data_IF_142500430701
#
_entry.id   IF_142500430701
#
_cell.length_a   1.000
_cell.length_b   1.000
_cell.length_c   1.000
_cell.angle_alpha   90.00
_cell.angle_beta   90.00
_cell.angle_gamma   90.00
#
_symmetry.space_group_name_H-M   'P 1'
#
loop_
_entity.id
_entity.type
_entity.pdbx_description
1 polymer ?
#
# COMPACT_ATOMS: atom_id res chain seq x y z
N UNK A 1 11.27 11.31 -20.57
CA UNK A 1 9.61 10.93 -20.04
C UNK A 1 9.72 11.50 -18.41
N UNK A 2 7.97 11.78 -18.83
CA UNK A 2 7.57 12.81 -17.07
C UNK A 2 7.23 11.80 -16.52
N UNK A 3 7.31 11.47 -15.11
CA UNK A 3 7.33 10.56 -13.74
C UNK A 3 6.60 10.13 -14.06
N UNK A 4 6.02 8.96 -14.24
CA UNK A 4 4.55 7.89 -13.76
C UNK A 4 4.84 6.73 -12.55
N UNK A 5 3.60 7.18 -11.65
CA UNK A 5 3.58 6.64 -10.46
C UNK A 5 2.30 5.88 -10.20
N UNK A 6 2.35 4.28 -9.96
CA UNK A 6 1.56 3.70 -9.74
C UNK A 6 1.69 3.00 -8.29
N UNK A 7 0.56 2.59 -7.87
CA UNK A 7 0.63 2.10 -6.49
C UNK A 7 -0.94 1.79 -6.24
N UNK A 8 -1.04 0.87 -5.52
CA UNK A 8 -2.28 0.49 -4.75
C UNK A 8 -2.42 -0.30 -3.38
N UNK A 9 -3.23 0.17 -2.75
CA UNK A 9 -3.92 -1.01 -1.56
C UNK A 9 -4.58 -2.13 -1.59
N UNK A 10 -4.61 -3.20 -1.33
CA UNK A 10 -5.81 -4.10 -1.48
C UNK A 10 -6.72 -4.03 -0.55
N UNK A 11 -7.99 -4.16 -0.91
CA UNK A 11 -9.35 -3.81 0.27
C UNK A 11 -8.94 -4.86 1.44
N UNK A 12 -8.25 -5.05 2.15
CA UNK A 12 -8.29 -6.30 2.62
C UNK A 12 -8.01 -5.95 4.46
N UNK A 13 -8.94 -6.01 5.69
CA UNK A 13 -9.01 -5.69 6.47
C UNK A 13 -9.03 -4.21 6.56
N UNK A 14 -8.85 -3.70 8.49
CA UNK A 14 -8.97 -1.98 8.68
C UNK A 14 -7.25 -1.93 8.15
N UNK A 15 -7.57 -0.76 7.93
CA UNK A 15 -6.00 0.08 8.13
C UNK A 15 -5.42 0.22 9.36
N UNK A 16 -4.08 0.00 9.85
CA UNK A 16 -3.05 0.28 10.83
C UNK A 16 -2.44 1.59 10.46
N UNK A 17 -1.72 2.40 11.64
CA UNK A 17 -0.57 3.41 11.67
C UNK A 17 0.45 2.68 10.77
N UNK A 18 0.77 1.68 10.32
CA UNK A 18 1.90 0.81 10.23
C UNK A 18 1.53 1.12 8.27
N UNK A 19 0.33 0.82 7.75
CA UNK A 19 -0.44 0.85 6.88
C UNK A 19 -0.44 2.04 6.22
N UNK A 20 -0.82 3.19 6.98
CA UNK A 20 -0.82 4.45 7.00
C UNK A 20 1.09 5.33 6.32
N UNK A 21 1.63 5.21 7.23
CA UNK A 21 3.32 5.22 7.31
C UNK A 21 3.99 4.72 6.14
N UNK A 22 3.36 3.25 5.56
CA UNK A 22 4.28 2.72 4.43
C UNK A 22 3.79 3.09 3.40
N UNK A 23 2.20 3.43 3.31
CA UNK A 23 1.83 3.69 1.95
C UNK A 23 1.38 5.00 1.68
N UNK A 24 0.21 4.86 2.58
CA UNK A 24 -0.84 6.39 2.28
C UNK A 24 -0.09 7.95 2.61
N UNK A 25 1.17 8.17 3.62
CA UNK A 25 1.45 9.03 4.12
C UNK A 25 2.83 9.31 2.92
N UNK A 26 3.40 8.48 2.20
CA UNK A 26 4.31 8.71 0.88
C UNK A 26 3.10 8.69 -0.35
N UNK A 27 2.02 7.99 -0.36
CA UNK A 27 1.57 9.14 -1.73
C UNK A 27 1.06 10.54 -1.67
N UNK A 28 0.68 10.45 -0.61
CA UNK A 28 1.18 12.15 0.02
C UNK A 28 1.38 12.97 -0.02
N UNK A 29 2.93 12.39 -0.41
CA UNK A 29 4.27 13.13 -0.52
C UNK A 29 4.43 13.55 -1.93
N UNK A 30 4.54 12.46 -2.36
CA UNK A 30 4.96 11.46 -3.79
C UNK A 30 3.48 12.55 -4.56
N UNK A 31 2.53 12.49 -4.74
CA UNK A 31 1.15 13.09 -5.81
C UNK A 31 1.76 14.03 -6.49
N UNK A 32 2.80 15.21 -6.34
CA UNK A 32 3.66 16.43 -6.62
C UNK A 32 4.51 16.09 -7.85
N UNK A 33 4.99 14.73 -7.34
CA UNK A 33 6.50 14.16 -8.58
C UNK A 33 5.93 14.18 -9.65
N UNK A 34 4.78 13.75 -9.98
CA UNK A 34 4.37 13.09 -11.40
C UNK A 34 2.83 13.16 -12.04
N UNK A 35 2.54 12.61 -12.66
CA UNK A 35 1.53 11.54 -12.73
C UNK A 35 0.85 10.40 -11.88
N UNK A 36 0.70 9.96 -11.37
CA UNK A 36 0.26 9.38 -10.31
C UNK A 36 -1.84 8.87 -10.60
N UNK A 37 -1.07 7.36 -9.92
CA UNK A 37 -2.56 6.55 -10.32
C UNK A 37 -2.56 5.65 -9.09
N UNK A 38 -3.19 6.07 -8.15
CA UNK A 38 -4.09 5.48 -6.99
C UNK A 38 -5.25 4.46 -7.22
N UNK A 39 -5.31 3.05 -6.74
CA UNK A 39 -5.88 2.27 -7.01
C UNK A 39 -6.37 1.39 -5.81
N UNK A 40 -7.70 0.55 -6.01
CA UNK A 40 -8.20 -0.17 -4.65
C UNK A 40 -8.11 -1.74 -5.63
N UNK A 41 -7.15 -2.60 -5.54
CA UNK A 41 -7.00 -3.54 -6.31
C UNK A 41 -8.05 -4.57 -6.02
N UNK A 42 -8.95 -4.29 -6.10
CA UNK A 42 -10.46 -5.46 -5.67
C UNK A 42 -10.15 -6.93 -6.39
N UNK A 43 -9.68 -6.88 -8.04
CA UNK A 43 -9.24 -8.13 -8.45
C UNK A 43 -8.66 -9.34 -7.76
N UNK A 44 -7.55 -8.54 -7.23
CA UNK A 44 -6.38 -9.06 -6.48
C UNK A 44 -6.99 -9.39 -5.05
N UNK A 45 -8.18 -8.64 -4.69
CA UNK A 45 -8.38 -9.28 -3.57
C UNK A 45 -9.16 -10.66 -3.34
N UNK A 46 -9.71 -11.36 -4.55
CA UNK A 46 -10.62 -11.82 -4.98
C UNK A 46 -10.24 -13.55 -5.37
N UNK A 47 -8.83 -13.00 -4.83
CA UNK A 47 -7.66 -14.09 -5.97
C UNK A 47 -7.42 -15.51 -4.07
N UNK A 48 -8.67 -15.05 -3.08
CA UNK A 48 -8.55 -16.10 -1.63
C UNK A 48 -10.04 -15.81 -1.80
N UNK A 49 -11.27 -16.44 -0.82
CA UNK A 49 -12.17 -15.91 -0.80
C UNK A 49 -12.65 -14.89 0.29
N UNK A 50 -13.88 -14.01 -0.40
CA UNK A 50 -14.33 -12.70 0.23
C UNK A 50 -15.34 -12.77 0.85
N UNK A 51 -15.89 -12.14 1.90
CA UNK A 51 -17.22 -11.91 1.93
C UNK A 51 -17.60 -10.87 1.13
N UNK A 52 -19.02 -10.76 0.08
CA UNK A 52 -19.50 -10.06 -0.26
C UNK A 52 -19.74 -8.22 0.00
N UNK A 53 -20.16 -8.38 1.10
CA UNK A 53 -20.74 -7.08 1.75
C UNK A 53 -19.54 -6.75 1.99
N UNK A 54 -18.33 -7.58 2.84
CA UNK A 54 -17.23 -7.26 3.56
C UNK A 54 -16.10 -6.23 2.44
N UNK A 55 -16.02 -7.03 1.51
CA UNK A 55 -15.36 -6.86 -0.11
C UNK A 55 -15.88 -5.36 -0.29
N UNK A 56 -17.06 -5.06 -0.70
CA UNK A 56 -17.50 -3.96 -1.05
C UNK A 56 -17.28 -3.12 -0.20
N UNK A 57 -17.79 -3.19 1.11
CA UNK A 57 -17.37 -2.09 2.52
C UNK A 57 -15.93 -1.17 2.25
N UNK A 58 -15.39 -3.02 2.31
CA UNK A 58 -13.67 -2.54 2.23
C UNK A 58 -12.97 -1.58 1.24
N UNK A 59 -13.25 -1.92 0.01
CA UNK A 59 -12.96 -1.21 -1.10
C UNK A 59 -13.36 0.29 -1.01
N UNK A 60 -14.66 0.46 -0.03
CA UNK A 60 -15.27 1.96 -0.03
C UNK A 60 -14.17 2.54 0.67
N UNK A 61 -14.12 1.67 2.08
CA UNK A 61 -12.97 2.51 3.08
C UNK A 61 -11.64 3.24 2.32
N UNK A 62 -10.65 2.01 1.85
CA UNK A 62 -9.98 2.04 1.31
C UNK A 62 -9.90 3.61 0.37
N UNK A 63 -11.12 3.45 -0.41
CA UNK A 63 -11.23 4.76 -1.21
C UNK A 63 -11.00 6.17 -1.09
N UNK A 64 -12.01 5.76 0.72
CA UNK A 64 -11.66 7.06 1.61
C UNK A 64 -10.66 7.57 1.98
N UNK A 65 -10.05 6.69 2.51
CA UNK A 65 -8.59 6.72 3.16
C UNK A 65 -8.03 7.38 2.23
N UNK A 66 -7.99 7.22 1.46
CA UNK A 66 -6.65 8.06 0.34
C UNK A 66 -6.68 9.75 0.20
N UNK A 67 -8.57 9.92 0.36
CA UNK A 67 -8.82 11.19 0.29
C UNK A 67 -8.67 11.93 1.13
N UNK A 68 -8.93 11.47 2.58
CA UNK A 68 -8.98 11.70 3.89
C UNK A 68 -7.61 11.41 4.21
N UNK A 69 -6.62 11.05 3.90
CA UNK A 69 -5.09 11.35 4.18
C UNK A 69 -4.37 12.21 3.25
N UNK A 70 -5.13 12.88 2.19
CA UNK A 70 -4.69 14.38 1.47
C UNK A 70 -4.36 13.77 0.23
N UNK A 71 -4.38 12.76 -0.54
CA UNK A 71 -4.51 12.47 -1.78
C UNK A 71 -5.63 13.18 -2.75
N UNK A 72 -5.06 14.20 -3.41
CA UNK A 72 -6.07 15.22 -4.25
C UNK A 72 -6.38 14.59 -5.72
N UNK A 73 -7.45 14.11 -5.44
CA UNK A 73 -8.38 13.64 -6.62
C UNK A 73 -8.41 14.48 -7.90
N UNK A 74 -8.17 15.56 -7.86
CA UNK A 74 -8.68 16.46 -8.68
C UNK A 74 -6.58 16.40 -9.34
N UNK A 75 -5.41 16.43 -8.94
CA UNK A 75 -4.43 16.29 -9.56
C UNK A 75 -4.58 14.86 -10.04
N UNK A 76 -5.07 13.76 -9.49
CA UNK A 76 -4.30 12.15 -9.20
C UNK A 76 -5.59 11.25 -9.77
N UNK A 77 -5.76 9.96 -10.17
CA UNK A 77 -6.67 9.52 -10.69
C UNK A 77 -6.70 8.61 -9.84
N UNK A 78 -8.04 8.49 -8.84
CA UNK A 78 -8.20 7.50 -7.82
C UNK A 78 -9.17 6.31 -8.35
N UNK A 79 -9.03 5.14 -8.28
CA UNK A 79 -10.36 4.53 -8.85
C UNK A 79 -9.95 2.61 -8.52
N UNK A 80 -11.04 2.20 -8.56
CA UNK A 80 -11.01 0.73 -8.74
C UNK A 80 -10.31 -0.03 -9.85
N UNK A 81 -9.99 -1.24 -9.69
CA UNK A 81 -9.28 -2.29 -10.52
C UNK A 81 -10.46 -2.32 -11.43
N UNK A 82 -11.48 -3.06 -10.77
CA UNK A 82 -12.48 -4.15 -11.50
C UNK A 82 -13.14 -2.85 -12.47
N UNK A 83 -12.93 -1.25 -12.42
CA UNK A 83 -13.51 -0.37 -13.07
C UNK A 83 -12.88 0.23 -14.18
N UNK A 84 -11.91 0.08 -14.65
CA UNK A 84 -10.97 -0.22 -15.81
C UNK A 84 -10.49 -2.01 -16.16
N UNK A 85 -11.34 -2.14 -17.21
CA UNK A 85 -11.71 -3.74 -17.68
C UNK A 85 -10.14 -4.09 -18.32
N UNK A 86 -9.41 -2.66 -18.82
CA UNK A 86 -8.34 -3.37 -19.29
C UNK A 86 -6.73 -3.92 -18.44
N UNK A 87 -7.56 -3.80 -17.65
CA UNK A 87 -6.70 -4.55 -16.03
C UNK A 87 -6.66 -6.03 -16.14
N UNK A 88 -7.88 -6.72 -16.44
CA UNK A 88 -7.94 -8.20 -16.24
C UNK A 88 -7.44 -8.75 -18.12
N UNK A 89 -8.27 -7.46 -19.06
CA UNK A 89 -7.40 -7.86 -20.76
C UNK A 89 -6.04 -8.11 -21.00
N UNK A 90 -5.33 -6.90 -20.49
CA UNK A 90 -3.83 -6.57 -20.33
C UNK A 90 -3.34 -8.16 -19.15
N UNK A 91 -4.11 -8.86 -18.29
CA UNK A 91 -3.25 -9.35 -17.61
C UNK A 91 -3.51 -10.71 -18.46
N UNK A 92 -4.55 -11.29 -19.20
CA UNK A 92 -4.36 -12.45 -19.15
C UNK A 92 -3.26 -12.47 -20.41
N UNK A 93 -3.09 -11.31 -21.35
CA UNK A 93 -2.08 -10.86 -22.05
C UNK A 93 -0.53 -11.25 -21.57
N UNK A 94 -0.35 -10.91 -19.89
CA UNK A 94 0.93 -10.72 -19.71
C UNK A 94 1.22 -12.26 -19.19
N UNK A 95 -0.04 -12.88 -18.88
CA UNK A 95 -0.08 -14.39 -18.23
C UNK A 95 0.42 -14.79 -19.37
N UNK A 96 0.13 -14.84 -20.24
CA UNK A 96 0.66 -15.98 -22.09
C UNK A 96 2.39 -15.35 -22.26
N UNK A 97 2.78 -14.11 -21.03
CA UNK A 97 3.96 -14.29 -21.33
C UNK A 97 4.71 -15.06 -20.23
N UNK A 98 4.34 -14.99 -19.42
CA UNK A 98 4.63 -15.55 -17.89
C UNK A 98 4.92 -17.29 -18.36
N UNK A 99 6.12 -17.69 -17.72
CA UNK A 99 6.29 -19.57 -17.44
C UNK A 99 5.70 -19.65 -16.03
N UNK A 100 5.70 -20.83 -16.00
CA UNK A 100 5.12 -21.36 -14.70
C UNK A 100 6.41 -21.67 -14.04
N UNK A 101 7.44 -21.76 -14.14
CA UNK A 101 8.57 -22.18 -13.61
C UNK A 101 8.54 -20.42 -12.63
N UNK A 102 8.50 -19.35 -13.14
CA UNK A 102 8.30 -18.07 -12.81
C UNK A 102 7.37 -17.83 -11.71
N UNK A 103 5.87 -18.12 -11.98
CA UNK A 103 4.82 -18.36 -11.42
C UNK A 103 5.00 -18.95 -9.72
N UNK A 104 6.07 -20.29 -10.02
CA UNK A 104 5.73 -21.72 -9.02
C UNK A 104 6.79 -20.82 -8.12
N UNK A 105 8.18 -20.41 -8.43
CA UNK A 105 9.03 -19.54 -7.35
C UNK A 105 9.25 -18.37 -6.46
N UNK A 106 7.64 -18.01 -6.72
CA UNK A 106 7.29 -16.73 -6.51
C UNK A 106 6.70 -16.97 -4.81
N UNK A 107 7.53 -16.36 -3.55
CA UNK A 107 7.73 -16.31 -2.27
C UNK A 107 6.30 -16.46 -1.55
N UNK A 108 5.42 -15.61 -1.94
CA UNK A 108 4.25 -15.19 -1.57
C UNK A 108 3.21 -15.91 -2.05
N UNK A 109 3.52 -16.72 -3.21
CA UNK A 109 2.69 -18.35 -3.69
C UNK A 109 2.50 -19.14 -3.03
N UNK A 110 4.27 -19.47 -2.69
CA UNK A 110 4.65 -20.39 -1.39
C UNK A 110 3.80 -20.48 -0.49
N UNK A 111 3.68 -18.90 0.45
CA UNK A 111 3.55 -18.92 1.33
C UNK A 111 1.86 -19.05 1.93
N UNK A 112 1.50 -18.35 0.98
CA UNK A 112 -0.12 -18.43 0.90
C UNK A 112 -0.48 -19.71 0.22
N UNK A 113 -0.12 -21.11 0.01
CA UNK A 113 0.30 -21.81 -0.83
C UNK A 113 0.05 -23.06 0.69
N UNK A 114 1.00 -22.91 1.52
CA UNK A 114 1.30 -23.57 2.58
C UNK A 114 0.51 -24.21 3.03
N UNK A 115 0.02 -25.05 3.47
CA UNK A 115 -0.92 -26.02 4.55
C UNK A 115 -2.21 -25.78 3.75
N UNK A 116 -2.61 -25.75 2.75
CA UNK A 116 -3.80 -25.62 1.58
C UNK A 116 -4.65 -26.86 1.03
N UNK A 117 -5.03 -27.33 1.19
CA UNK A 117 -5.69 -28.25 0.53
C UNK A 117 -6.65 -27.76 -0.66
N UNK A 118 -6.90 -26.51 -0.90
CA UNK A 118 -7.60 -25.82 -2.43
C UNK A 118 -6.45 -24.58 -2.54
N UNK A 119 -6.23 -24.34 -3.20
CA UNK A 119 -5.43 -23.58 -3.53
C UNK A 119 -5.75 -22.51 -5.39
N UNK A 120 -6.31 -21.53 -5.16
CA UNK A 120 -7.01 -20.96 -6.66
C UNK A 120 -5.52 -20.62 -7.62
N UNK A 121 -6.53 -21.27 -8.62
CA UNK A 121 -5.33 -20.32 -10.05
C UNK A 121 -5.11 -19.30 -9.99
N UNK A 122 -5.71 -18.27 -9.52
CA UNK A 122 -5.50 -16.90 -9.59
C UNK A 122 -4.71 -16.64 -8.26
N UNK A 123 -4.75 -17.20 -6.87
CA UNK A 123 -3.11 -16.84 -5.79
C UNK A 123 -1.81 -17.56 -6.94
N UNK A 124 -1.91 -18.52 -7.83
CA UNK A 124 -0.71 -19.07 -8.58
C UNK A 124 -0.36 -17.51 -9.86
N UNK A 125 -1.34 -17.10 -10.20
CA UNK A 125 -1.49 -16.03 -11.69
C UNK A 125 -1.33 -14.92 -11.60
N UNK A 126 -1.83 -14.34 -9.89
CA UNK A 126 -1.81 -12.62 -9.78
C UNK A 126 -0.72 -11.93 -10.17
N UNK A 127 0.55 -12.44 -9.97
CA UNK A 127 1.60 -11.68 -10.61
C UNK A 127 1.55 -11.52 -12.21
N UNK A 128 1.20 -11.82 -13.03
CA UNK A 128 0.70 -11.41 -14.05
C UNK A 128 -0.47 -10.44 -14.25
N UNK A 129 -1.12 -10.28 -13.26
CA UNK A 129 -2.30 -9.23 -12.81
C UNK A 129 -1.44 -7.60 -12.92
N UNK A 130 -0.29 -8.30 -11.85
CA UNK A 130 -0.03 -7.24 -11.18
C UNK A 130 1.06 -6.55 -12.04
N UNK A 131 1.36 -7.34 -12.82
CA UNK A 131 2.23 -6.84 -14.06
C UNK A 131 1.48 -5.79 -14.83
N UNK A 132 0.16 -6.33 -15.42
CA UNK A 132 -0.60 -5.90 -16.28
C UNK A 132 -0.91 -4.62 -15.49
N UNK A 133 -1.52 -4.56 -14.13
CA UNK A 133 -1.75 -3.03 -13.29
C UNK A 133 -0.56 -1.96 -13.84
N UNK A 134 0.41 -2.66 -13.77
CA UNK A 134 2.18 -1.33 -13.50
C UNK A 134 2.06 -0.68 -14.75
N UNK A 135 2.32 -2.14 -16.37
CA UNK A 135 2.52 -1.54 -17.28
C UNK A 135 1.35 -0.76 -18.05
N UNK A 136 -0.54 -1.11 -17.86
CA UNK A 136 -0.84 0.02 -18.49
C UNK A 136 -1.16 1.36 -18.77
N UNK A 137 -0.22 1.97 -17.79
CA UNK A 137 0.07 3.39 -17.36
C UNK A 137 1.38 3.73 -18.33
N UNK A 138 2.50 3.27 -18.26
CA UNK A 138 3.39 3.56 -18.78
C UNK A 138 4.12 3.88 -17.19
N UNK A 139 4.19 2.94 -16.42
CA UNK A 139 4.44 3.55 -15.28
C UNK A 139 6.22 3.08 -14.84
N UNK A 140 6.44 4.78 -14.90
CA UNK A 140 8.28 4.74 -14.52
C UNK A 140 8.35 4.23 -13.55
N UNK A 141 8.01 4.28 -11.81
CA UNK A 141 8.47 3.74 -10.74
C UNK A 141 7.19 3.44 -10.17
N UNK A 142 7.86 2.33 -9.49
CA UNK A 142 6.64 1.55 -8.56
C UNK A 142 7.10 1.82 -6.90
N UNK A 143 6.43 2.73 -6.30
CA UNK A 143 6.91 2.64 -4.69
C UNK A 143 6.44 1.23 -4.29
N UNK A 144 7.44 0.52 -3.46
CA UNK A 144 7.37 -1.03 -3.35
C UNK A 144 7.95 -1.39 -1.67
N UNK A 145 7.14 -2.14 -1.21
CA UNK A 145 7.82 -2.45 0.28
C UNK A 145 8.75 -3.44 -0.39
N UNK A 146 9.44 -4.26 0.62
CA UNK A 146 10.43 -5.31 0.32
C UNK A 146 9.73 -6.76 0.06
N UNK A 147 8.57 -7.16 0.58
CA UNK A 147 7.71 -7.88 0.15
C UNK A 147 6.73 -8.15 -1.56
N UNK A 148 7.26 -6.78 -1.84
CA UNK A 148 6.38 -6.46 -3.24
C UNK A 148 7.85 -6.32 -4.21
N UNK A 149 9.23 -7.01 -4.08
CA UNK A 149 10.34 -6.40 -5.03
C UNK A 149 10.15 -7.73 -5.99
N UNK A 150 10.10 -9.10 -5.35
CA UNK A 150 10.18 -9.95 -6.53
C UNK A 150 8.36 -10.16 -7.68
N UNK A 151 7.71 -9.57 -7.43
CA UNK A 151 6.85 -9.24 -8.14
C UNK A 151 6.99 -7.82 -9.23
N UNK A 152 7.97 -6.86 -9.10
CA UNK A 152 8.32 -5.74 -9.82
C UNK A 152 9.31 -6.27 -10.55
N UNK A 153 10.34 -7.10 -9.99
CA UNK A 153 11.24 -8.16 -10.93
C UNK A 153 10.55 -8.79 -12.05
N UNK A 154 9.28 -9.54 -11.45
CA UNK A 154 8.92 -10.34 -12.80
C UNK A 154 8.04 -9.56 -14.07
N UNK A 155 7.58 -8.43 -13.16
CA UNK A 155 6.84 -7.13 -14.24
C UNK A 155 7.73 -6.59 -15.11
N UNK A 156 8.76 -6.30 -14.82
CA UNK A 156 10.64 -6.16 -15.66
C UNK A 156 10.65 -7.15 -16.45
N UNK A 157 10.45 -8.22 -16.23
CA UNK A 157 10.78 -9.35 -17.11
C UNK A 157 9.64 -9.31 -17.84
N UNK A 158 8.58 -9.17 -17.64
CA UNK A 158 7.90 -9.80 -18.73
C UNK A 158 7.71 -8.32 -19.78
N UNK A 159 7.63 -7.45 -18.87
CA UNK A 159 7.98 -6.18 -20.13
C UNK A 159 8.92 -6.32 -21.20
N UNK A 160 10.40 -6.22 -20.67
CA UNK A 160 11.48 -6.92 -21.62
C UNK A 160 11.33 -7.67 -22.30
N UNK A 161 10.53 -9.15 -22.07
CA UNK A 161 10.23 -10.21 -22.74
C UNK A 161 9.42 -9.67 -23.92
N UNK A 162 8.28 -8.99 -23.82
CA UNK A 162 7.05 -8.98 -24.39
C UNK A 162 7.87 -7.80 -25.21
N UNK A 163 8.35 -6.46 -25.06
CA UNK A 163 9.42 -5.48 -25.87
C UNK A 163 10.58 -5.90 -27.20
N UNK A 164 11.31 -7.23 -26.42
CA UNK A 164 11.98 -8.30 -27.63
C UNK A 164 11.01 -8.51 -28.30
N UNK A 165 9.73 -9.37 -27.79
CA UNK A 165 9.43 -10.45 -29.15
C UNK A 165 8.47 -9.25 -29.94
N UNK A 166 7.95 -8.66 -29.60
CA UNK A 166 6.52 -7.77 -30.29
C UNK A 166 6.85 -6.41 -30.64
N UNK A 167 8.30 -6.27 -29.84
CA UNK A 167 8.56 -4.44 -30.63
C UNK A 167 8.44 -3.63 -28.90
N UNK A 168 9.19 -2.70 -28.74
CA UNK A 168 8.76 -1.59 -27.66
C UNK A 168 7.69 -1.08 -27.51
N UNK A 169 6.87 -1.31 -26.87
CA UNK A 169 5.31 -0.90 -26.25
C UNK A 169 5.12 -0.89 -24.95
N UNK A 170 5.71 -1.45 -23.74
CA UNK A 170 6.20 -0.93 -22.56
C UNK A 170 7.40 -0.08 -21.84
N UNK A 171 6.72 0.92 -21.05
CA UNK A 171 7.87 0.87 -19.73
C UNK A 171 8.33 0.08 -19.43
N UNK A 172 9.72 0.10 -19.29
CA UNK A 172 10.08 -0.78 -17.44
C UNK A 172 10.04 0.12 -16.33
N UNK A 173 9.57 -0.64 -15.56
CA UNK A 173 9.30 0.28 -13.99
C UNK A 173 10.45 0.36 -12.90
N UNK A 174 10.91 0.97 -12.63
CA UNK A 174 11.79 1.22 -11.65
C UNK A 174 11.32 1.15 -10.12
N UNK A 175 11.89 0.42 -8.85
CA UNK A 175 11.76 0.44 -7.52
C UNK A 175 11.93 1.77 -7.56
N UNK A 176 11.28 2.09 -6.42
CA UNK A 176 11.55 3.59 -5.49
C UNK A 176 11.40 2.86 -4.00
N UNK A 177 12.60 2.74 -3.61
CA UNK A 177 13.00 2.13 -1.87
C UNK A 177 12.86 3.20 -1.11
N UNK A 178 12.19 3.20 0.25
CA UNK A 178 12.00 3.93 0.97
C UNK A 178 13.26 4.19 2.08
N UNK A 179 13.72 4.69 2.78
CA UNK A 179 15.03 5.06 3.36
C UNK A 179 14.21 4.98 5.11
N UNK A 180 13.39 5.39 5.35
CA UNK A 180 12.88 5.63 6.70
C UNK A 180 11.15 5.26 6.84
N UNK A 181 11.35 4.14 8.10
CA UNK A 181 9.43 3.88 8.47
C UNK A 181 8.80 3.15 7.76
N UNK A 182 9.45 2.51 6.92
CA UNK A 182 8.68 1.58 5.72
C UNK A 182 8.11 0.14 6.68
N UNK A 183 8.62 0.35 7.95
CA UNK A 183 8.09 -1.24 8.66
C UNK A 183 7.94 -0.66 9.99
N UNK A 184 6.91 -0.16 10.64
CA UNK A 184 6.31 -0.40 11.99
C UNK A 184 5.97 -1.50 12.46
N UNK A 185 6.64 -1.80 13.57
CA UNK A 185 6.46 -3.22 14.45
C UNK A 185 5.43 -2.98 15.41
N UNK A 186 5.20 -4.22 15.76
CA UNK A 186 3.82 -4.24 16.85
C UNK A 186 4.47 -3.62 18.18
N UNK A 187 3.43 -3.02 19.23
CA UNK A 187 3.49 -2.48 20.14
C UNK A 187 3.62 -2.94 21.17
N UNK A 188 3.47 -4.41 21.10
CA UNK A 188 3.55 -5.52 22.12
C UNK A 188 5.01 -6.13 22.05
N UNK A 189 5.63 -6.44 20.51
CA UNK A 189 6.34 -7.27 20.11
C UNK A 189 7.31 -6.32 19.18
N UNK A 190 8.20 -6.01 19.12
CA UNK A 190 8.95 -5.35 18.27
C UNK A 190 9.43 -6.06 17.30
N UNK A 191 9.89 -7.13 17.62
CA UNK A 191 10.08 -8.73 16.71
C UNK A 191 9.03 -8.66 15.31
N UNK A 192 7.78 -8.58 15.86
CA UNK A 192 6.56 -8.61 14.57
C UNK A 192 6.33 -7.43 14.21
N UNK A 193 6.08 -7.42 12.33
CA UNK A 193 5.33 -6.09 12.15
C UNK A 193 4.09 -6.21 12.67
N UNK A 194 3.83 -5.09 12.55
CA UNK A 194 2.19 -4.44 13.25
C UNK A 194 1.57 -5.13 12.01
N UNK A 195 0.34 -6.21 12.67
CA UNK A 195 -0.44 -6.16 11.94
C UNK A 195 -1.83 -6.75 12.86
N UNK A 196 -3.13 -6.57 11.73
CA UNK A 196 -4.35 -6.19 12.28
C UNK A 196 -4.89 -7.86 12.65
N UNK A 197 -3.93 -9.21 12.22
CA UNK A 197 -4.33 -9.99 12.69
C UNK A 197 -3.89 -10.92 13.74
N UNK A 198 -3.15 -10.06 14.69
CA UNK A 198 -2.78 -10.48 15.80
C UNK A 198 -3.68 -10.40 16.60
N UNK A 199 -3.89 -11.51 17.38
CA UNK A 199 -5.27 -11.64 18.48
C UNK A 199 -5.19 -10.54 19.72
N UNK A 200 -3.97 -10.60 19.55
CA UNK A 200 -3.48 -8.78 21.03
C UNK A 200 -3.80 -7.59 20.47
N UNK A 201 -5.14 -7.51 20.20
CA UNK A 201 -5.63 -5.88 20.08
C UNK A 201 -4.63 -4.64 20.56
N UNK A 202 -3.82 -4.71 21.38
CA UNK A 202 -3.07 -4.20 22.27
C UNK A 202 -1.77 -3.88 20.82
N UNK A 203 -1.84 -4.73 20.20
CA UNK A 203 -0.20 -4.54 19.23
C UNK A 203 -0.68 -3.63 17.99
N UNK A 204 -1.58 -3.09 17.76
CA UNK A 204 -1.61 -2.22 16.88
C UNK A 204 -2.77 -1.36 17.23
N UNK A 205 -2.66 0.32 16.42
CA UNK A 205 -3.21 0.99 16.18
C UNK A 205 -4.00 0.96 14.95
N UNK A 206 -5.54 1.16 14.86
CA UNK A 206 -6.14 1.43 13.61
C UNK A 206 -6.14 2.51 13.15
N UNK A 207 -6.17 3.32 12.27
CA UNK A 207 -7.06 4.57 11.40
C UNK A 207 -8.10 5.82 12.49
N UNK A 208 -8.71 4.17 12.30
CA UNK A 208 -10.21 4.66 12.96
C UNK A 208 -10.32 4.53 14.45
N UNK A 209 -9.46 4.26 15.09
CA UNK A 209 -9.39 3.88 16.94
C UNK A 209 -9.79 5.43 17.24
N UNK A 210 -10.10 5.12 18.65
CA UNK A 210 -10.71 6.28 19.25
C UNK A 210 -9.74 7.29 19.98
N UNK A 211 -9.70 8.29 20.26
CA UNK A 211 -8.48 9.22 20.61
C UNK A 211 -7.90 8.29 22.07
N UNK A 212 -8.85 7.70 23.07
CA UNK A 212 -9.02 7.14 24.49
C UNK A 212 -8.31 5.79 23.91
N UNK A 213 -8.82 4.60 22.60
CA UNK A 213 -8.19 3.55 22.59
C UNK A 213 -6.50 3.48 22.25
N UNK A 214 -6.23 4.51 20.94
CA UNK A 214 -5.22 4.78 20.87
C UNK A 214 -3.81 5.22 22.28
N UNK A 215 -4.53 6.03 23.15
CA UNK A 215 -4.07 6.57 24.28
C UNK A 215 -3.23 5.45 25.23
N UNK A 216 -4.70 4.51 25.48
CA UNK A 216 -4.43 3.35 25.92
C UNK A 216 -3.41 2.71 25.66
N UNK A 217 -3.26 2.47 23.79
CA UNK A 217 -2.28 1.38 23.46
C UNK A 217 -0.65 1.88 23.52
N UNK A 218 -0.71 2.83 23.44
CA UNK A 218 0.50 3.64 23.43
C UNK A 218 0.99 3.63 25.13
N UNK A 219 -0.06 4.20 25.91
CA UNK A 219 0.37 3.57 27.19
C UNK A 219 0.84 2.01 27.87
N UNK A 220 0.94 1.21 27.11
CA UNK A 220 0.72 -0.07 27.11
C UNK A 220 1.87 -0.48 26.26
N UNK A 221 2.47 0.10 25.61
CA UNK A 221 3.21 -0.17 24.12
C UNK A 221 4.85 -0.89 25.12
N UNK A 222 5.58 -1.85 24.47
CA UNK A 222 6.40 -2.81 25.47
C UNK A 222 7.70 -1.55 24.93
N UNK A 223 8.45 -1.45 26.38
CA UNK A 223 9.68 -0.94 26.59
C UNK A 223 10.66 -2.00 27.07
N UNK A 224 11.54 -1.38 27.54
CA UNK A 224 12.42 -1.87 27.88
C UNK A 224 12.81 -0.79 29.54
N UNK A 225 13.92 -1.29 30.25
CA UNK A 225 13.81 -1.18 32.06
C UNK A 225 14.97 0.86 31.71
N UNK A 226 15.87 0.45 30.73
CA UNK A 226 16.94 1.21 30.83
C UNK A 226 16.32 2.71 31.18
N UNK A 227 14.59 3.38 30.82
CA UNK A 227 14.31 4.77 31.21
C UNK A 227 14.95 5.83 30.28
N UNK A 228 15.22 5.13 29.06
CA UNK A 228 16.16 6.16 28.30
C UNK A 228 15.54 6.00 26.33
N UNK A 229 15.13 7.36 26.41
CA UNK A 229 14.04 7.90 24.76
C UNK A 229 15.26 8.13 23.91
N UNK A 230 16.38 6.57 23.64
CA UNK A 230 17.41 6.47 22.62
C UNK A 230 17.06 5.45 21.45
N UNK A 231 17.28 5.90 20.47
CA UNK A 231 17.49 5.51 19.15
C UNK A 231 18.41 4.29 18.87
N UNK A 232 17.90 2.56 19.29
CA UNK A 232 18.69 2.02 19.07
C UNK A 232 18.51 0.25 18.25
N UNK A 233 18.50 -0.06 17.53
CA UNK A 233 17.54 -1.15 16.78
C UNK A 233 17.91 -2.22 17.64
N UNK A 234 19.33 -2.58 17.89
CA UNK A 234 20.16 -3.39 18.37
C UNK A 234 19.56 -4.03 19.99
N UNK A 235 19.73 -2.57 20.68
CA UNK A 235 19.37 -2.74 21.86
C UNK A 235 18.41 -2.14 22.78
N UNK A 236 17.41 -1.36 22.00
CA UNK A 236 15.77 -0.93 22.05
C UNK A 236 15.00 -0.97 20.74
N UNK A 237 14.93 -2.05 20.64
CA UNK A 237 13.85 -2.27 19.13
C UNK A 237 12.36 -2.06 19.39
N UNK A 238 12.36 -1.92 20.66
CA UNK A 238 10.74 -1.38 20.81
C UNK A 238 10.29 0.18 21.41
N UNK A 239 11.16 1.00 21.88
CA UNK A 239 11.51 2.41 21.95
C UNK A 239 12.20 2.94 20.66
N UNK A 240 13.04 1.92 20.06
CA UNK A 240 13.40 2.68 18.29
C UNK A 240 11.71 2.79 17.22
N UNK A 241 10.90 1.86 17.41
CA UNK A 241 9.50 1.22 17.19
C UNK A 241 9.35 2.68 17.12
N UNK A 242 8.65 2.94 18.90
CA UNK A 242 7.79 4.53 18.98
C UNK A 242 8.75 5.49 18.85
N UNK A 243 10.05 5.62 18.55
CA UNK A 243 10.69 6.69 18.21
C UNK A 243 10.47 7.11 17.07
N UNK A 244 10.28 6.33 15.63
CA UNK A 244 10.30 5.93 13.97
C UNK A 244 8.29 7.06 14.17
N UNK A 245 7.46 6.11 15.28
CA UNK A 245 6.03 6.71 15.02
C UNK A 245 6.17 7.97 15.43
N UNK A 246 6.99 8.44 16.30
CA UNK A 246 6.78 9.65 16.45
C UNK A 246 7.22 10.97 15.63
N UNK A 247 8.46 10.07 15.36
CA UNK A 247 9.04 10.86 14.00
C UNK A 247 8.21 11.30 12.87
N UNK A 248 7.71 10.32 12.74
CA UNK A 248 6.44 10.60 11.76
C UNK A 248 5.40 11.08 11.70
N UNK A 249 4.62 10.70 12.72
CA UNK A 249 3.82 11.70 13.10
C UNK A 249 3.44 13.22 13.27
N UNK A 250 4.55 13.13 14.29
CA UNK A 250 5.15 14.98 14.98
C UNK A 250 5.93 15.64 13.73
N UNK A 251 6.31 14.75 12.59
CA UNK A 251 7.25 15.63 11.25
C UNK A 251 8.81 16.02 12.24
N UNK A 252 8.89 14.90 12.75
CA UNK A 252 10.04 15.61 13.22
C UNK A 252 11.51 14.33 13.51
N UNK A 253 12.67 14.84 12.91
CA UNK A 253 13.91 14.18 12.92
C UNK A 253 13.81 12.93 14.04
N UNK A 254 14.68 11.93 13.65
CA UNK A 254 14.86 10.93 15.34
C UNK A 254 15.65 11.94 16.94
N UNK A 255 16.67 12.33 15.84
CA UNK A 255 17.92 12.98 16.41
C UNK A 255 17.04 14.40 17.67
N UNK A 256 15.53 15.08 16.66
CA UNK A 256 14.61 16.09 17.48
C UNK A 256 14.00 15.26 18.69
N UNK A 257 13.75 14.14 18.18
CA UNK A 257 12.76 13.15 19.65
C UNK A 257 13.82 12.68 20.28
N UNK A 258 14.91 12.62 20.55
CA UNK A 258 16.26 12.08 21.40
C UNK A 258 16.24 13.11 21.97
N UNK A 259 16.31 14.68 21.69
CA UNK A 259 16.76 15.03 22.67
C UNK A 259 15.63 15.76 23.15
N UNK A 260 14.61 15.97 22.48
CA UNK A 260 13.32 16.25 23.18
C UNK A 260 12.81 15.58 24.61
N UNK A 261 13.27 14.33 24.35
CA UNK A 261 13.19 13.45 25.05
C UNK A 261 14.29 13.27 26.10
N UNK A 262 15.22 14.08 26.44
CA UNK A 262 16.50 13.69 26.93
C UNK A 262 16.12 13.54 28.69
N UNK A 263 16.57 12.91 29.29
CA UNK A 263 16.05 12.78 30.58
C UNK A 263 14.88 13.10 31.45
N UNK A 264 14.32 12.33 30.39
CA UNK A 264 12.80 12.32 30.42
C UNK A 264 12.63 10.37 30.89
N UNK A 265 11.65 9.98 31.49
CA UNK A 265 10.84 8.80 31.78
C UNK A 265 10.16 8.28 30.34
N UNK A 266 9.84 6.89 29.96
CA UNK A 266 8.96 6.84 29.19
C UNK A 266 7.42 6.89 29.33
N UNK A 267 7.14 7.17 30.38
CA UNK A 267 5.35 7.82 30.83
C UNK A 267 5.43 9.23 30.29
N UNK A 268 6.30 10.29 30.31
CA UNK A 268 6.11 11.43 29.15
C UNK A 268 5.81 11.17 28.35
N UNK A 269 7.24 10.12 27.43
CA UNK A 269 7.13 9.76 26.11
C UNK A 269 6.27 9.58 25.57
N UNK A 270 5.45 8.43 26.03
CA UNK A 270 4.48 7.43 25.54
C UNK A 270 3.06 7.97 25.62
N UNK A 271 3.39 9.13 26.55
CA UNK A 271 1.96 10.00 26.74
C UNK A 271 1.90 11.34 25.47
N UNK A 272 2.89 11.80 25.44
CA UNK A 272 3.33 12.91 24.34
C UNK A 272 3.31 11.71 22.64
N UNK A 273 3.51 10.66 22.69
CA UNK A 273 3.54 10.07 21.09
C UNK A 273 1.76 9.42 21.02
N UNK A 274 1.18 9.63 21.81
CA UNK A 274 0.10 9.11 21.83
C UNK A 274 -0.84 10.14 21.25
N UNK A 275 -0.79 11.58 21.64
CA UNK A 275 -1.13 12.55 21.37
C UNK A 275 -1.04 12.89 20.04
N UNK A 276 0.20 13.12 20.18
CA UNK A 276 1.02 13.67 18.57
C UNK A 276 0.21 12.34 17.43
N UNK A 277 0.36 11.02 17.79
CA UNK A 277 -0.30 10.30 16.60
C UNK A 277 -2.27 11.32 16.78
N UNK A 278 -2.97 11.14 17.96
CA UNK A 278 -4.59 11.49 18.04
C UNK A 278 -4.49 12.46 16.99
N UNK A 279 -3.72 13.86 17.09
CA UNK A 279 -3.46 15.48 16.62
C UNK A 279 -3.68 14.71 15.34
N UNK A 280 -2.85 14.17 14.27
CA UNK A 280 -2.63 13.57 12.99
C UNK A 280 -4.04 13.03 12.41
N UNK A 281 -4.25 11.72 13.75
CA UNK A 281 -5.39 11.07 12.74
C UNK A 281 -7.18 11.67 12.93
N UNK A 282 -7.07 12.39 13.88
CA UNK A 282 -8.76 13.58 14.11
C UNK A 282 -8.74 13.70 13.14
N UNK A 283 -7.91 14.94 12.17
CA UNK A 283 -8.46 15.33 10.95
C UNK A 283 -9.26 14.35 9.60
N UNK A 284 -8.21 13.00 9.84
CA UNK A 284 -8.03 12.16 8.82
C UNK A 284 -9.64 11.35 8.77
N UNK A 285 -10.18 10.70 10.23
CA UNK A 285 -10.97 10.41 11.02
C UNK A 285 -12.27 11.29 10.55
N UNK A 286 -12.25 12.57 10.66
CA UNK A 286 -12.63 13.32 10.35
C UNK A 286 -13.54 13.49 8.60
N UNK A 287 -12.39 13.90 8.03
CA UNK A 287 -12.53 13.76 7.07
C UNK A 287 -12.99 12.17 6.10
N UNK A 288 -12.45 11.33 6.53
CA UNK A 288 -13.41 9.96 6.44
C UNK A 288 -14.61 9.36 6.68
N UNK A 289 -14.86 9.69 7.76
CA UNK A 289 -16.13 10.64 7.82
C UNK A 289 -17.72 10.97 7.24
N UNK A 290 -16.81 11.98 6.76
CA UNK A 290 -17.51 12.67 6.15
C UNK A 290 -17.92 12.40 4.44
N UNK A 291 -16.62 11.33 4.10
CA UNK A 291 -16.88 11.35 2.87
C UNK A 291 -16.91 9.57 1.65
N UNK A 292 -17.06 8.69 3.52
CA UNK A 292 -16.78 7.23 3.05
C UNK A 292 -18.52 6.98 2.68
N UNK A 293 -19.97 7.74 3.05
CA UNK A 293 -20.80 7.29 2.32
C UNK A 293 -21.72 8.73 1.30
N UNK A 294 -20.35 9.27 1.10
CA UNK A 294 -20.94 10.62 0.02
C UNK A 294 -20.96 10.33 -1.11
N UNK A 295 -22.10 11.47 -2.07
CA UNK A 295 -21.75 11.09 -3.75
C UNK A 295 -20.63 11.81 -4.06
N UNK A 296 -19.97 12.38 -3.37
CA UNK A 296 -18.40 12.97 -3.54
C UNK A 296 -17.59 11.70 -3.59
N UNK A 297 -17.33 11.05 -3.15
CA UNK A 297 -16.31 9.72 -3.24
C UNK A 297 -16.85 8.86 -4.77
N UNK A 298 -17.93 8.61 -4.67
CA UNK A 298 -18.37 8.11 -6.38
C UNK A 298 -18.28 8.75 -7.30
N UNK A 299 -18.31 10.10 -7.55
CA UNK A 299 -17.83 11.02 -8.62
C UNK A 299 -16.17 11.15 -8.62
N UNK A 300 -15.47 10.81 -7.51
CA UNK A 300 -14.21 11.10 -7.84
C UNK A 300 -13.75 9.44 -8.24
N UNK A 301 -14.30 8.38 -7.75
CA UNK A 301 -14.03 7.15 -8.19
C UNK A 301 -14.33 7.07 -9.96
N UNK A 302 -15.39 7.61 -10.08
CA UNK A 302 -15.55 7.35 -11.63
C UNK A 302 -14.83 8.43 -12.53
N UNK A 303 -14.91 9.70 -12.11
CA UNK A 303 -13.49 10.44 -12.73
C UNK A 303 -12.70 9.84 -13.26
N UNK A 304 -11.80 9.38 -11.92
CA UNK A 304 -10.72 8.50 -11.28
C UNK A 304 -10.48 7.18 -12.24
N UNK A 305 -11.86 6.33 -12.52
CA UNK A 305 -11.74 5.03 -13.54
C UNK A 305 -11.65 5.66 -15.06
N UNK A 306 -12.65 6.98 -15.46
CA UNK A 306 -12.72 7.65 -16.88
C UNK A 306 -11.21 8.34 -17.27
N UNK A 307 -10.41 8.35 -16.34
CA UNK A 307 -8.85 8.72 -16.69
C UNK A 307 -7.72 8.08 -16.72
N UNK A 308 -8.31 6.77 -16.20
CA UNK A 308 -7.30 5.54 -15.84
C UNK A 308 -7.37 4.67 -17.10
N UNK A 309 -8.47 4.68 -17.70
CA UNK A 309 -9.27 4.04 -18.58
C UNK A 309 -8.80 4.74 -20.31
N UNK A 310 -8.48 6.07 -20.22
CA UNK A 310 -8.10 6.76 -21.38
C UNK A 310 -6.42 6.50 -21.35
N UNK A 311 -5.91 5.73 -20.46
CA UNK A 311 -4.35 5.90 -20.67
C UNK A 311 -4.23 4.40 -20.68
N UNK A 312 -4.76 3.58 -19.76
CA UNK A 312 -4.18 2.02 -20.00
C UNK A 312 -5.47 1.69 -21.29
N UNK A 313 -6.19 1.81 -21.80
CA UNK A 313 -6.87 1.20 -23.21
C UNK A 313 -5.94 1.61 -24.19
N UNK A 314 -5.20 2.79 -24.55
CA UNK A 314 -4.18 3.11 -25.34
C UNK A 314 -2.91 2.04 -25.32
N UNK A 315 -2.77 1.82 -24.06
CA UNK A 315 -1.42 1.15 -24.02
C UNK A 315 -1.70 -0.54 -24.10
N UNK A 316 -3.41 -1.09 -23.84
CA UNK A 316 -3.65 -1.94 -23.95
C UNK A 316 -3.82 -2.04 -25.66
N UNK A 317 -4.19 -1.28 -26.27
CA UNK A 317 -4.37 -1.27 -28.14
C UNK A 317 -3.32 -1.54 -28.28
N UNK A 318 -2.22 -0.45 -28.18
CA UNK A 318 -0.51 -0.89 -28.31
C UNK A 318 -0.33 -2.61 -28.06
N UNK A 319 -0.38 -2.92 -27.38
CA UNK A 319 -0.31 -4.18 -26.88
C UNK A 319 -0.59 -5.31 -27.70
N UNK A 320 -1.98 -5.29 -28.11
CA UNK A 320 -3.05 -6.20 -29.05
C UNK A 320 -2.50 -6.10 -30.62
N UNK A 321 -2.01 -4.83 -31.02
CA UNK A 321 -1.55 -4.67 -32.19
C UNK A 321 -0.25 -5.36 -32.34
N UNK A 322 0.68 -4.83 -31.45
CA UNK A 322 1.49 -5.45 -32.06
C UNK A 322 2.10 -6.99 -31.49
N UNK A 323 0.69 -7.66 -30.50
CA UNK A 323 0.63 -8.88 -30.90
C UNK A 323 -0.13 -9.55 -32.08
N UNK A 324 -0.48 -9.05 -33.15
CA UNK A 324 -1.56 -9.33 -34.33
C UNK A 324 -2.88 -9.27 -33.86
N UNK A 325 -3.48 -8.76 -32.69
CA UNK A 325 -4.73 -9.15 -32.40
C UNK A 325 -5.69 -7.99 -32.98
N UNK A 326 -6.30 -8.56 -33.59
CA UNK A 326 -7.78 -7.58 -34.47
C UNK A 326 -8.07 -6.55 -33.56
N UNK A 327 -7.94 -5.09 -34.03
CA UNK A 327 -8.34 -3.65 -33.01
C UNK A 327 -9.04 -3.24 -34.34
N UNK A 328 -10.05 -2.39 -33.58
CA UNK A 328 -11.38 -1.76 -34.64
C UNK A 328 -10.47 0.10 -34.27
#
# INVERSE_FOLDING_TARGET
MTKRLLSGIKPSGDLNIGGYIGALRQYVQMQNEGECYFFVPDLHAITVPQDPKELRERSRQIAAFYIAAGVDPVKNAIFMQSHVSAHAELGWIMETQAHFGELSRMTQFKDKSDGKDTVSSALFTYPALMASDILLYQTTHVPVGDDQKQHLELTRDLATRFNNRFGEVFTVPEPIIQDVGARVMGLDDPSSKMSKSNPNKSSYVLLLDEPSVIRKKFSRAVTDSDMSVRYDWDAKPAVSNLIEIFSVFGDLSIADVEKRFEGQGYGAFKKELAEVVVAKLEPIQQRYNEIIHSEELDNILKDGARRAAETADKTLRAAKEAMGLLVF
#
